data_IF_052198775114
#
_entry.id   IF_052198775114
#
_cell.length_a   1.000
_cell.length_b   1.000
_cell.length_c   1.000
_cell.angle_alpha   90.00
_cell.angle_beta   90.00
_cell.angle_gamma   90.00
#
_symmetry.space_group_name_H-M   'P 1'
#
loop_
_entity.id
_entity.type
_entity.pdbx_description
1 polymer ?
#
# COMPACT_ATOMS: atom_id res chain seq x y z
N UNK A 1 -38.61 -4.77 -1.25
CA UNK A 1 -37.90 -3.11 -0.84
C UNK A 1 -36.88 -3.39 -2.16
N UNK A 2 -37.10 -2.12 -2.72
CA UNK A 2 -35.59 -2.22 -3.62
C UNK A 2 -34.89 -0.98 -3.31
N UNK A 3 -33.52 -0.92 -3.58
CA UNK A 3 -32.54 -0.35 -3.01
C UNK A 3 -31.57 -0.02 -4.05
N UNK A 4 -31.83 1.14 -5.69
CA UNK A 4 -31.23 1.19 -6.64
C UNK A 4 -29.98 1.92 -5.91
N UNK A 5 -28.60 1.51 -6.42
CA UNK A 5 -27.51 1.97 -6.39
C UNK A 5 -27.09 3.05 -7.27
N UNK A 6 -25.76 3.74 -7.04
CA UNK A 6 -25.61 4.69 -7.26
C UNK A 6 -24.38 4.86 -8.57
N UNK A 7 -23.96 5.04 -9.67
CA UNK A 7 -23.26 4.87 -10.75
C UNK A 7 -21.84 5.88 -10.42
N UNK A 8 -21.31 5.64 -9.39
CA UNK A 8 -20.64 6.69 -9.12
C UNK A 8 -19.13 5.85 -9.05
N UNK A 9 -18.03 7.26 -9.93
CA UNK A 9 -16.81 7.27 -10.25
C UNK A 9 -16.17 7.02 -9.15
N UNK A 10 -15.97 7.06 -7.92
CA UNK A 10 -15.84 6.75 -6.76
C UNK A 10 -15.63 5.20 -6.83
N UNK A 11 -15.87 4.01 -7.13
CA UNK A 11 -15.55 2.49 -7.72
C UNK A 11 -14.51 2.56 -8.32
N UNK A 12 -13.72 3.21 -9.08
CA UNK A 12 -13.16 3.05 -10.15
C UNK A 12 -11.85 4.08 -10.04
N UNK A 13 -12.17 5.45 -9.60
CA UNK A 13 -10.43 5.87 -9.71
C UNK A 13 -9.83 5.66 -8.68
N UNK A 14 -10.33 5.64 -7.03
CA UNK A 14 -9.60 5.02 -5.98
C UNK A 14 -8.41 3.57 -6.23
N UNK A 15 -9.19 2.36 -7.22
CA UNK A 15 -8.84 1.15 -7.45
C UNK A 15 -7.49 1.59 -8.56
N UNK A 16 -7.82 2.28 -9.53
CA UNK A 16 -7.28 1.99 -10.49
C UNK A 16 -5.75 3.39 -10.09
N UNK A 17 -5.94 4.50 -9.56
CA UNK A 17 -5.31 5.27 -9.12
C UNK A 17 -3.43 4.25 -7.88
N UNK A 18 -4.81 4.06 -7.06
CA UNK A 18 -4.15 2.95 -6.27
C UNK A 18 -2.78 1.90 -6.56
N UNK A 19 -3.47 1.39 -7.91
CA UNK A 19 -2.37 0.34 -9.08
C UNK A 19 -1.35 0.99 -9.84
N UNK A 20 -1.67 2.13 -10.51
CA UNK A 20 -1.06 3.23 -10.84
C UNK A 20 0.09 3.74 -10.48
N UNK A 21 0.11 4.30 -9.13
CA UNK A 21 1.06 4.81 -8.64
C UNK A 21 1.98 3.67 -7.58
N UNK A 22 1.12 2.60 -6.68
CA UNK A 22 2.17 1.47 -6.24
C UNK A 22 3.29 0.99 -7.23
N UNK A 23 2.26 0.29 -8.57
CA UNK A 23 3.15 -0.15 -9.92
C UNK A 23 3.99 0.79 -10.82
N UNK A 24 4.24 2.10 -10.58
CA UNK A 24 4.65 2.76 -10.94
C UNK A 24 4.50 2.48 -12.71
N UNK A 25 3.28 2.77 -13.03
CA UNK A 25 2.34 2.00 -14.29
C UNK A 25 2.59 3.48 -15.15
N UNK A 26 3.62 3.25 -16.42
CA UNK A 26 3.81 3.95 -17.71
C UNK A 26 2.56 4.89 -18.25
N UNK A 27 1.80 4.40 -18.54
CA UNK A 27 0.32 4.64 -19.21
C UNK A 27 -0.70 4.06 -18.39
N UNK A 28 -2.03 4.75 -18.35
CA UNK A 28 -3.08 4.17 -18.39
C UNK A 28 -3.69 3.88 -19.17
N UNK A 29 -3.96 2.41 -19.75
CA UNK A 29 -4.71 2.41 -21.23
C UNK A 29 -6.11 1.96 -21.08
N UNK A 30 -7.12 2.09 -21.71
CA UNK A 30 -8.25 2.15 -21.69
C UNK A 30 -8.70 0.65 -21.02
N UNK A 31 -7.80 -0.55 -20.96
CA UNK A 31 -8.21 -1.80 -21.07
C UNK A 31 -8.04 -1.62 -19.36
N UNK A 32 -7.08 -0.78 -18.62
CA UNK A 32 -7.53 -1.00 -16.81
C UNK A 32 -8.60 -0.69 -16.81
N UNK A 33 -9.12 0.18 -17.38
CA UNK A 33 -10.61 0.87 -16.67
C UNK A 33 -11.69 -0.42 -16.99
N UNK A 34 -11.80 -0.92 -18.04
CA UNK A 34 -12.28 -2.13 -18.03
C UNK A 34 -12.33 -3.03 -17.24
N UNK A 35 -10.51 -3.68 -16.49
CA UNK A 35 -10.91 -4.44 -15.87
C UNK A 35 -11.25 -4.25 -14.52
N UNK A 36 -11.21 -2.64 -13.76
CA UNK A 36 -11.67 -1.94 -12.93
C UNK A 36 -12.95 -2.11 -12.89
N UNK A 37 -13.93 -2.12 -14.80
CA UNK A 37 -15.18 -2.28 -14.17
C UNK A 37 -15.73 -3.89 -13.85
N UNK A 38 -14.82 -4.84 -14.53
CA UNK A 38 -15.02 -6.40 -13.74
C UNK A 38 -15.09 -6.61 -12.23
N UNK A 39 -14.09 -6.21 -12.03
CA UNK A 39 -13.88 -6.45 -10.95
C UNK A 39 -14.98 -5.45 -9.84
N UNK A 40 -15.40 -4.45 -9.97
CA UNK A 40 -16.59 -3.28 -9.50
C UNK A 40 -18.08 -4.09 -9.82
N UNK A 41 -17.99 -5.30 -10.72
CA UNK A 41 -19.75 -6.27 -11.43
C UNK A 41 -19.65 -7.36 -10.15
N UNK A 42 -18.17 -8.06 -10.23
CA UNK A 42 -17.72 -9.26 -9.24
C UNK A 42 -17.79 -9.17 -8.09
N UNK A 43 -17.72 -7.76 -7.21
CA UNK A 43 -18.05 -7.26 -5.89
C UNK A 43 -19.39 -7.16 -5.46
N UNK A 44 -20.23 -7.40 -6.47
CA UNK A 44 -21.94 -7.09 -6.17
C UNK A 44 -22.35 -8.52 -6.14
N UNK A 45 -22.65 -8.65 -4.36
CA UNK A 45 -23.28 -9.51 -3.59
C UNK A 45 -24.59 -10.37 -4.60
N UNK A 46 -24.64 -11.54 -4.54
CA UNK A 46 -25.94 -12.18 -5.12
C UNK A 46 -27.14 -11.98 -4.31
N UNK A 47 -27.12 -11.36 -2.69
CA UNK A 47 -27.85 -10.64 -1.77
C UNK A 47 -28.87 -9.42 -2.25
N UNK A 48 -27.52 -8.93 -2.93
CA UNK A 48 -27.66 -7.11 -3.21
C UNK A 48 -28.23 -6.93 -4.65
N UNK A 49 -27.71 -7.88 -5.61
CA UNK A 49 -28.55 -8.48 -6.89
C UNK A 49 -30.35 -9.04 -7.04
N UNK A 50 -30.15 -9.79 -6.32
CA UNK A 50 -31.41 -10.29 -6.18
C UNK A 50 -32.46 -10.06 -5.01
N UNK A 51 -31.92 -9.18 -4.28
CA UNK A 51 -33.26 -9.53 -3.08
C UNK A 51 -33.15 -7.38 -3.11
N UNK A 52 -32.50 -6.81 -3.56
CA UNK A 52 -32.36 -5.17 -3.78
C UNK A 52 -32.31 -5.01 -4.96
N UNK A 53 -32.47 -5.35 -6.14
CA UNK A 53 -31.95 -5.01 -7.48
C UNK A 53 -30.73 -3.88 -7.56
N UNK A 54 -29.87 -4.25 -6.78
CA UNK A 54 -28.92 -3.36 -6.38
C UNK A 54 -27.43 -3.58 -7.64
N UNK A 55 -27.30 -3.22 -8.69
CA UNK A 55 -26.21 -3.47 -9.66
C UNK A 55 -24.47 -2.50 -9.36
N UNK A 56 -24.71 -2.06 -8.03
CA UNK A 56 -23.45 -1.20 -7.92
C UNK A 56 -22.91 -2.70 -6.36
N UNK A 57 -21.71 -2.19 -5.67
CA UNK A 57 -21.48 -2.84 -4.20
C UNK A 57 -22.05 -1.78 -3.59
N UNK A 58 -21.55 -2.14 -1.97
CA UNK A 58 -21.81 -1.18 -1.05
C UNK A 58 -21.01 -0.16 -1.16
N UNK A 59 -20.59 1.25 -0.96
CA UNK A 59 -20.01 2.11 -0.47
C UNK A 59 -18.96 2.39 0.34
N UNK A 60 -19.14 0.96 1.46
CA UNK A 60 -18.89 0.99 2.66
C UNK A 60 -17.23 -0.23 2.37
N UNK A 61 -17.45 -0.58 1.12
CA UNK A 61 -17.21 -2.08 0.47
C UNK A 61 -15.80 -1.41 -0.07
N UNK A 62 -15.98 0.03 -0.93
CA UNK A 62 -15.15 0.86 -1.87
C UNK A 62 -13.53 0.12 -1.25
N UNK A 63 -12.57 0.83 -0.03
CA UNK A 63 -11.43 -0.06 0.39
C UNK A 63 -10.67 -0.95 0.07
N UNK A 64 -11.93 -2.43 0.10
CA UNK A 64 -11.62 -3.57 -0.44
C UNK A 64 -11.35 -3.46 -1.57
N UNK A 65 -12.86 -2.94 -2.30
CA UNK A 65 -12.75 -3.17 -3.99
C UNK A 65 -11.70 -2.16 -4.42
N UNK A 66 -11.03 -1.40 -3.89
CA UNK A 66 -9.85 -0.77 -4.24
C UNK A 66 -8.85 -1.59 -4.37
N UNK A 67 -8.21 -2.19 -3.32
CA UNK A 67 -7.11 -2.74 -3.41
C UNK A 67 -7.53 -4.01 -4.35
N UNK A 68 -8.90 -5.10 -4.66
CA UNK A 68 -8.85 -5.93 -5.77
C UNK A 68 -8.45 -5.27 -7.05
N UNK A 69 -8.72 -4.32 -7.04
CA UNK A 69 -8.65 -3.69 -8.64
C UNK A 69 -6.92 -3.33 -8.62
N UNK A 70 -6.61 -2.67 -7.47
CA UNK A 70 -5.38 -2.71 -8.03
C UNK A 70 -4.48 -3.58 -7.70
N UNK A 71 -4.52 -5.02 -7.50
CA UNK A 71 -4.04 -6.19 -7.71
C UNK A 71 -3.95 -6.30 -9.09
N UNK A 72 -5.22 -6.28 -9.98
CA UNK A 72 -5.62 -6.85 -11.62
C UNK A 72 -4.98 -5.54 -12.13
N UNK A 73 -5.09 -4.44 -11.72
CA UNK A 73 -3.98 -3.72 -12.35
C UNK A 73 -2.64 -4.06 -12.64
N UNK A 74 -2.03 -3.83 -11.59
CA UNK A 74 -0.35 -4.31 -11.21
C UNK A 74 -0.36 -6.03 -12.04
N UNK A 75 -0.83 -6.64 -12.12
CA UNK A 75 -1.16 -7.80 -12.86
C UNK A 75 -0.98 -7.70 -14.52
N UNK A 76 -1.76 -6.85 -14.50
CA UNK A 76 -2.14 -6.71 -16.08
C UNK A 76 -0.75 -5.92 -16.77
N UNK A 77 -0.11 -4.72 -15.42
CA UNK A 77 0.90 -3.87 -15.83
C UNK A 77 2.26 -4.59 -15.85
N UNK A 78 2.32 -5.80 -14.91
CA UNK A 78 3.66 -6.45 -15.50
C UNK A 78 3.60 -7.30 -16.76
N UNK A 79 2.61 -7.96 -17.19
CA UNK A 79 2.43 -8.74 -18.00
C UNK A 79 2.51 -8.00 -19.79
N UNK A 80 2.47 -6.64 -19.35
CA UNK A 80 2.61 -5.71 -20.61
C UNK A 80 3.73 -4.46 -20.73
N UNK A 81 4.26 -4.68 -19.81
CA UNK A 81 5.67 -3.81 -19.86
C UNK A 81 5.47 -2.62 -19.30
N UNK A 82 4.20 -2.01 -18.59
CA UNK A 82 3.62 -1.19 -18.06
C UNK A 82 4.09 -0.51 -16.94
N UNK A 83 4.52 -1.76 -16.04
CA UNK A 83 5.11 -1.29 -14.80
C UNK A 83 6.53 -1.03 -14.69
N UNK A 84 6.70 -0.01 -13.93
CA UNK A 84 8.17 0.35 -13.69
C UNK A 84 8.86 -0.03 -12.29
N UNK A 85 7.71 -0.05 -11.22
CA UNK A 85 8.10 -0.82 -9.95
C UNK A 85 9.17 -2.28 -10.25
N UNK A 86 10.21 -2.36 -9.89
CA UNK A 86 10.79 -3.83 -10.30
C UNK A 86 11.98 -3.87 -8.81
N UNK A 87 12.22 -5.21 -7.89
CA UNK A 87 11.39 -6.43 -8.98
C UNK A 87 10.02 -6.47 -8.38
N UNK A 88 9.20 -7.34 -9.31
CA UNK A 88 7.50 -7.68 -9.56
C UNK A 88 7.76 -7.66 -7.62
N UNK A 89 6.58 -7.41 -6.80
CA UNK A 89 6.29 -8.61 -5.74
C UNK A 89 5.78 -9.56 -5.49
N UNK A 90 6.54 -10.51 -4.90
CA UNK A 90 6.09 -11.97 -4.60
C UNK A 90 4.60 -11.88 -4.60
N UNK A 91 3.93 -11.33 -3.52
CA UNK A 91 3.04 -10.85 -3.04
C UNK A 91 2.21 -9.82 -3.16
N UNK A 92 1.25 -9.97 -4.29
CA UNK A 92 1.18 -8.34 -4.79
C UNK A 92 0.20 -7.63 -4.39
N UNK A 93 -1.00 -8.33 -3.56
CA UNK A 93 -1.87 -8.49 -2.30
C UNK A 93 -1.36 -7.31 -1.08
N UNK A 94 -0.77 -8.43 -0.54
CA UNK A 94 0.28 -8.06 0.89
C UNK A 94 1.03 -6.66 0.60
N UNK A 95 1.99 -6.35 -0.72
CA UNK A 95 2.60 -5.19 -0.65
C UNK A 95 1.39 -4.03 -1.31
N UNK A 96 0.37 -4.03 -1.67
CA UNK A 96 -0.70 -3.25 -1.62
C UNK A 96 -0.96 -2.40 -0.34
N UNK A 97 -1.50 -3.77 0.69
CA UNK A 97 -2.12 -3.37 1.93
C UNK A 97 -1.12 -2.79 2.99
N UNK A 98 0.22 -3.03 2.57
CA UNK A 98 1.28 -2.22 3.37
C UNK A 98 1.52 -1.07 2.96
N UNK A 99 1.03 -0.53 1.96
CA UNK A 99 1.35 0.75 1.55
C UNK A 99 0.12 1.74 1.77
N UNK A 100 -1.08 1.03 2.35
CA UNK A 100 -2.54 1.85 2.33
C UNK A 100 -2.22 2.51 3.56
N UNK A 101 -2.64 3.94 3.20
CA UNK A 101 -2.60 4.77 4.35
C UNK A 101 -3.56 3.99 5.59
N UNK A 102 -2.81 4.36 6.71
CA UNK A 102 -3.77 4.09 7.95
C UNK A 102 -4.14 5.34 8.81
N UNK A 103 -5.72 5.07 9.40
CA UNK A 103 -6.11 6.21 9.95
C UNK A 103 -5.60 6.34 10.93
N UNK A 104 -4.72 5.29 12.17
CA UNK A 104 -4.56 5.47 12.87
C UNK A 104 -3.14 6.35 13.29
N UNK A 105 -3.15 6.78 14.68
CA UNK A 105 -1.84 7.13 15.06
C UNK A 105 -0.86 6.34 15.25
N UNK A 106 0.20 7.46 14.54
CA UNK A 106 1.70 6.95 14.43
C UNK A 106 2.39 7.22 15.66
N UNK A 107 3.73 6.43 16.31
CA UNK A 107 4.13 6.71 17.52
C UNK A 107 5.36 8.12 16.51
N UNK A 108 5.44 9.08 17.44
CA UNK A 108 6.14 10.36 17.23
C UNK A 108 7.57 9.94 17.49
N UNK A 109 7.89 9.54 18.64
CA UNK A 109 9.01 9.38 19.48
C UNK A 109 9.44 8.11 19.10
N UNK A 110 10.94 8.49 18.59
CA UNK A 110 11.98 7.96 18.11
C UNK A 110 11.93 6.28 19.54
N UNK A 111 11.91 4.82 18.70
CA UNK A 111 12.28 3.68 19.41
C UNK A 111 13.66 3.52 19.47
N UNK A 112 13.72 3.76 20.98
CA UNK A 112 15.29 2.91 21.47
C UNK A 112 15.58 1.68 20.89
N UNK A 113 16.36 1.01 20.69
CA UNK A 113 17.26 -0.40 21.46
C UNK A 113 18.81 -0.32 21.72
N UNK A 114 18.40 -1.03 22.48
CA UNK A 114 19.87 -1.73 23.01
C UNK A 114 20.81 -1.91 22.03
N UNK A 115 22.42 -1.64 22.28
CA UNK A 115 22.98 -2.43 21.76
C UNK A 115 23.79 -3.18 21.94
N UNK A 116 24.82 -4.30 21.59
CA UNK A 116 25.25 -5.11 22.91
C UNK A 116 26.30 -4.88 23.76
N UNK A 117 26.40 -5.00 24.82
CA UNK A 117 27.14 -4.13 25.81
C UNK A 117 28.53 -3.94 25.95
N UNK A 118 29.07 -4.61 25.13
CA UNK A 118 30.58 -4.42 24.44
C UNK A 118 30.49 -3.05 23.69
N UNK A 119 29.75 -3.11 22.71
CA UNK A 119 29.61 -1.93 21.38
C UNK A 119 28.90 -1.13 21.94
N UNK A 120 28.63 -0.54 22.99
CA UNK A 120 27.71 0.62 23.62
C UNK A 120 28.84 1.35 24.41
N UNK A 121 29.57 0.76 24.75
CA UNK A 121 30.95 1.45 25.41
C UNK A 121 31.42 2.44 25.37
N UNK A 122 31.06 3.70 26.07
CA UNK A 122 32.24 5.36 25.98
C UNK A 122 33.57 4.48 26.15
N UNK A 123 34.21 5.71 25.58
CA UNK A 123 35.60 5.96 26.06
C UNK A 123 36.53 5.05 24.62
N UNK A 124 37.68 4.50 24.97
CA UNK A 124 38.48 3.70 23.60
C UNK A 124 38.61 2.97 24.04
N UNK A 125 38.54 2.02 22.66
CA UNK A 125 38.55 0.70 22.68
C UNK A 125 39.60 -0.08 23.05
N UNK A 126 40.97 0.61 22.79
CA UNK A 126 42.11 0.47 23.37
C UNK A 126 42.73 1.26 24.56
N UNK A 127 43.60 0.91 25.27
CA UNK A 127 44.42 1.61 26.03
C UNK A 127 45.09 2.87 25.33
N UNK A 128 45.01 4.28 25.88
CA UNK A 128 45.51 5.12 25.17
C UNK A 128 46.69 5.80 26.03
N UNK A 129 47.60 6.64 26.16
CA UNK A 129 48.75 7.07 27.17
C UNK A 129 47.87 8.90 26.87
N UNK A 130 48.02 9.23 28.08
CA UNK A 130 47.33 10.57 28.57
C UNK A 130 47.93 11.26 28.49
N UNK A 131 47.77 12.59 27.80
CA UNK A 131 48.56 13.84 27.52
C UNK A 131 48.81 14.77 28.87
N UNK A 132 49.69 15.36 29.28
CA UNK A 132 49.61 15.91 30.57
C UNK A 132 49.57 17.28 30.23
N UNK A 133 49.47 17.71 30.99
CA UNK A 133 49.18 19.39 30.90
C UNK A 133 50.15 20.31 31.41
N UNK A 134 50.83 21.37 30.89
CA UNK A 134 51.43 22.00 31.39
C UNK A 134 51.37 22.56 32.78
N UNK A 135 50.48 22.47 33.53
CA UNK A 135 49.99 22.61 35.00
C UNK A 135 50.57 21.96 35.77
N UNK A 136 50.48 20.67 35.29
CA UNK A 136 51.38 19.61 36.28
C UNK A 136 52.45 18.83 36.07
N UNK A 137 53.26 19.95 35.92
CA UNK A 137 55.07 20.35 36.03
C UNK A 137 55.24 21.44 37.12
#
# INVERSE_FOLDING_TARGET
>A
MYKPGQGNNAYIFPGVALGAVLFCTKHIPDKLFLLAARMVAEAVSEKSLNTYSRVYPRLKDIRELSVKIAVEVGEYCYRHDLATLHPKPKDMEMFIRQNLYSVEYDELINKTYEWPAKDSKHGFPVPVLRRTSMDEE
#
